data_IF_091227138948
#
_entry.id   IF_091227138948
#
_cell.length_a   1.000
_cell.length_b   1.000
_cell.length_c   1.000
_cell.angle_alpha   90.00
_cell.angle_beta   90.00
_cell.angle_gamma   90.00
#
_symmetry.space_group_name_H-M   'P 1'
#
loop_
_entity.id
_entity.type
_entity.pdbx_description
1 polymer ?
#
# COMPACT_ATOMS: atom_id res chain seq x y z
N UNK A 1 11.36 18.52 15.14
CA UNK A 1 11.14 17.21 14.83
C UNK A 1 10.42 16.43 13.78
N UNK A 2 9.29 17.07 13.26
CA UNK A 2 8.57 17.25 12.10
C UNK A 2 9.49 17.07 10.90
N UNK A 3 9.85 18.70 11.05
CA UNK A 3 10.76 19.03 9.35
C UNK A 3 11.98 18.26 9.34
N UNK A 4 12.55 17.46 10.42
CA UNK A 4 13.45 16.08 9.75
C UNK A 4 12.96 15.06 9.31
N UNK A 5 11.88 14.67 10.23
CA UNK A 5 11.29 13.65 9.28
C UNK A 5 10.41 13.62 7.99
N UNK A 6 10.14 15.08 7.85
CA UNK A 6 9.96 15.08 6.36
C UNK A 6 11.46 15.30 5.29
N UNK A 7 12.14 15.62 5.75
CA UNK A 7 13.42 15.41 4.98
C UNK A 7 13.63 14.23 4.56
N UNK A 8 14.00 13.32 5.80
CA UNK A 8 14.06 11.67 5.95
C UNK A 8 12.83 11.06 4.69
N UNK A 9 12.06 11.40 5.27
CA UNK A 9 11.35 10.77 3.77
C UNK A 9 11.07 10.77 2.78
N UNK A 10 11.33 12.11 2.16
CA UNK A 10 11.78 12.81 0.86
C UNK A 10 12.74 11.65 0.33
N UNK A 11 14.16 11.54 1.10
CA UNK A 11 15.52 11.49 0.60
C UNK A 11 15.12 9.74 0.89
N UNK A 12 14.40 9.17 1.59
CA UNK A 12 14.36 7.64 1.83
C UNK A 12 13.61 7.08 0.39
N UNK A 13 12.67 8.18 0.18
CA UNK A 13 11.81 7.96 -1.56
C UNK A 13 12.27 7.88 -2.52
N UNK A 14 13.26 9.11 -2.47
CA UNK A 14 14.19 9.49 -3.88
C UNK A 14 15.26 9.04 -3.79
N UNK A 15 16.07 8.47 -3.11
CA UNK A 15 17.20 7.69 -3.24
C UNK A 15 16.76 6.21 -3.26
N UNK A 16 15.47 5.87 -3.35
CA UNK A 16 14.66 4.38 -4.04
C UNK A 16 14.99 3.58 -2.39
N UNK A 17 15.32 4.16 -1.48
CA UNK A 17 15.32 2.81 -0.05
C UNK A 17 14.87 1.73 -0.07
N UNK A 18 13.72 2.55 -0.39
CA UNK A 18 12.60 1.72 -0.06
C UNK A 18 11.96 0.66 -1.47
N UNK A 19 12.01 1.05 -2.25
CA UNK A 19 12.05 -0.03 -3.32
C UNK A 19 13.21 -0.52 -3.50
N UNK A 20 14.36 -0.32 -2.93
CA UNK A 20 15.42 -1.25 -2.92
C UNK A 20 15.65 -2.76 -1.89
N UNK A 21 15.14 -2.06 -0.85
CA UNK A 21 14.80 -3.43 0.23
C UNK A 21 13.38 -4.12 -0.33
N UNK A 22 12.50 -3.57 -1.06
CA UNK A 22 11.25 -4.12 -1.21
C UNK A 22 11.87 -5.49 -2.33
N UNK A 23 13.06 -5.04 -2.83
CA UNK A 23 13.58 -6.18 -3.90
C UNK A 23 14.14 -7.68 -3.16
N UNK A 24 15.33 -7.05 -2.04
CA UNK A 24 15.71 -7.69 -1.43
C UNK A 24 14.65 -8.66 -0.76
N UNK A 25 13.80 -7.90 -0.14
CA UNK A 25 12.30 -8.51 0.80
C UNK A 25 11.76 -9.89 0.02
N UNK A 26 11.51 -9.57 -1.94
CA UNK A 26 11.01 -10.23 -2.35
C UNK A 26 11.73 -11.89 -2.53
N UNK A 27 13.29 -11.24 -2.79
CA UNK A 27 13.79 -12.05 -3.42
C UNK A 27 14.40 -13.27 -2.25
N UNK A 28 14.77 -12.49 -0.68
CA UNK A 28 15.06 -13.72 0.45
C UNK A 28 13.51 -14.59 0.42
N UNK A 29 12.17 -13.77 0.95
CA UNK A 29 11.34 -14.29 1.65
C UNK A 29 10.30 -14.71 0.25
N UNK A 30 9.96 -14.31 -0.56
CA UNK A 30 8.83 -14.33 -1.56
C UNK A 30 9.51 -15.05 -2.72
N UNK A 31 10.61 -15.50 -3.02
CA UNK A 31 11.67 -15.99 -4.50
C UNK A 31 10.34 -17.46 -4.86
N UNK A 32 10.03 -18.27 -3.78
CA UNK A 32 9.19 -19.66 -4.35
C UNK A 32 8.33 -19.75 -4.71
N UNK A 33 7.36 -18.06 -4.68
CA UNK A 33 5.84 -18.05 -5.28
C UNK A 33 5.99 -17.21 -6.25
N UNK A 34 7.02 -17.20 -6.78
CA UNK A 34 6.90 -16.33 -8.35
C UNK A 34 6.19 -16.67 -9.58
N UNK A 35 6.11 -18.54 -9.36
CA UNK A 35 5.40 -19.00 -10.50
C UNK A 35 3.67 -19.01 -10.28
N UNK A 36 3.27 -18.24 -8.88
CA UNK A 36 1.75 -19.19 -8.70
C UNK A 36 1.36 -17.21 -9.34
N UNK A 37 0.20 -18.32 -10.46
CA UNK A 37 -0.24 -17.15 -11.42
C UNK A 37 -1.48 -16.18 -10.51
N UNK A 38 -1.47 -15.11 -11.06
CA UNK A 38 -1.84 -13.97 -10.25
C UNK A 38 -3.37 -13.90 -11.18
N UNK A 39 -4.33 -13.65 -10.19
CA UNK A 39 -5.78 -13.10 -11.07
C UNK A 39 -5.37 -11.93 -12.16
N UNK A 40 -6.07 -11.56 -12.45
CA UNK A 40 -5.85 -10.39 -13.80
C UNK A 40 -7.44 -9.78 -14.31
N UNK A 41 -7.38 -8.52 -14.81
CA UNK A 41 -8.59 -7.77 -14.84
C UNK A 41 -9.91 -8.02 -14.13
N UNK A 42 -9.60 -7.56 -12.47
CA UNK A 42 -10.51 -7.85 -11.73
C UNK A 42 -10.54 -6.44 -11.78
N UNK A 43 -12.45 -6.42 -11.55
CA UNK A 43 -12.84 -5.14 -10.53
C UNK A 43 -12.74 -4.93 -9.42
N UNK A 44 -12.95 -3.42 -8.80
CA UNK A 44 -12.86 -3.21 -7.57
C UNK A 44 -13.16 -3.83 -6.78
N UNK A 45 -14.70 -4.43 -6.87
CA UNK A 45 -15.63 -5.32 -6.09
C UNK A 45 -14.91 -6.45 -5.86
N UNK A 46 -14.32 -7.13 -7.48
CA UNK A 46 -14.09 -8.92 -7.04
C UNK A 46 -12.81 -8.38 -6.24
N UNK A 47 -11.78 -7.72 -5.89
CA UNK A 47 -10.50 -7.11 -5.61
C UNK A 47 -10.98 -7.18 -4.11
N UNK A 48 -11.77 -6.27 -3.50
CA UNK A 48 -12.09 -6.30 -2.14
C UNK A 48 -12.65 -7.52 -1.38
N UNK A 49 -13.42 -8.58 -2.42
CA UNK A 49 -14.12 -9.73 -2.06
C UNK A 49 -12.95 -10.71 -1.74
N UNK A 50 -12.18 -10.79 -2.45
CA UNK A 50 -10.71 -12.03 -2.58
C UNK A 50 -9.81 -11.43 -1.45
N UNK A 51 -9.93 -10.00 -0.88
CA UNK A 51 -9.08 -9.79 0.07
C UNK A 51 -9.43 -9.39 1.33
N UNK A 52 -10.90 -9.57 1.73
CA UNK A 52 -11.64 -9.83 2.38
C UNK A 52 -11.42 -11.62 3.20
N UNK A 53 -10.90 -12.39 2.64
CA UNK A 53 -10.60 -13.98 2.57
C UNK A 53 -9.34 -13.95 3.19
N UNK A 54 -8.56 -12.77 3.89
CA UNK A 54 -7.36 -13.01 4.11
C UNK A 54 -7.54 -12.19 5.69
N UNK A 55 -6.29 -12.43 6.70
CA UNK A 55 -6.71 -11.90 8.24
C UNK A 55 -5.25 -10.79 7.72
N UNK A 56 -5.70 -9.80 8.28
CA UNK A 56 -4.65 -8.79 8.12
C UNK A 56 -3.44 -9.36 9.28
N UNK A 57 -2.38 -8.83 9.35
CA UNK A 57 -1.44 -9.07 10.09
C UNK A 57 0.14 -8.14 9.76
N UNK A 58 0.06 -7.83 11.01
CA UNK A 58 1.20 -6.61 11.20
C UNK A 58 2.52 -7.31 11.05
N UNK A 59 3.41 -7.12 10.16
CA UNK A 59 4.92 -7.35 9.77
C UNK A 59 5.46 -7.77 11.53
N UNK A 60 6.10 -8.57 11.78
CA UNK A 60 7.15 -9.01 13.07
C UNK A 60 8.27 -7.67 13.05
N UNK A 61 8.62 -7.44 12.28
CA UNK A 61 10.05 -6.60 12.44
C UNK A 61 9.62 -5.29 12.12
N UNK A 62 8.59 -4.88 12.94
CA UNK A 62 8.03 -3.80 13.37
C UNK A 62 8.81 -2.63 12.74
N UNK A 63 8.16 -1.29 11.50
CA UNK A 63 8.84 -0.34 11.03
C UNK A 63 10.41 -0.30 10.53
N UNK A 64 11.28 -0.81 10.91
CA UNK A 64 12.37 -0.71 10.37
C UNK A 64 12.94 -1.35 9.20
N UNK A 65 11.99 -1.97 8.38
CA UNK A 65 12.16 -2.67 7.17
C UNK A 65 10.57 -2.93 6.01
N UNK A 66 9.56 -1.90 6.41
CA UNK A 66 8.73 -2.14 5.59
C UNK A 66 9.43 -1.87 4.24
N UNK A 67 8.70 -3.09 3.87
CA UNK A 67 9.11 -3.35 2.61
C UNK A 67 7.90 -4.03 1.52
N UNK A 68 7.53 -3.25 0.88
CA UNK A 68 6.59 -4.42 -0.29
C UNK A 68 6.88 -5.89 -0.65
N UNK A 69 5.65 -6.85 -0.08
CA UNK A 69 5.98 -8.35 -0.50
C UNK A 69 5.66 -8.67 -1.78
N UNK A 70 5.63 -9.81 -2.29
CA UNK A 70 5.01 -10.21 -3.48
C UNK A 70 3.88 -10.19 -4.17
N UNK A 71 3.02 -9.45 -4.98
CA UNK A 71 1.79 -9.91 -5.55
C UNK A 71 1.71 -11.23 -5.00
N UNK A 72 2.63 -12.15 -6.00
CA UNK A 72 2.27 -13.82 -5.90
C UNK A 72 2.33 -14.45 -4.54
N UNK A 73 2.68 -13.84 -3.17
CA UNK A 73 2.67 -14.26 -2.05
C UNK A 73 0.98 -13.84 -1.90
N UNK A 74 0.81 -12.76 -2.30
CA UNK A 74 -0.78 -12.81 -1.61
C UNK A 74 -1.46 -13.83 -2.36
N UNK A 75 -1.11 -13.44 -3.52
CA UNK A 75 -2.27 -14.74 -4.18
C UNK A 75 -2.22 -15.98 -3.94
N UNK A 76 -0.95 -16.71 -3.34
CA UNK A 76 -1.14 -18.00 -2.79
C UNK A 76 -1.69 -17.92 -1.45
N UNK A 77 -1.87 -17.29 -0.63
CA UNK A 77 -2.67 -17.00 0.09
C UNK A 77 -4.41 -16.70 0.41
N UNK A 78 -4.59 -16.16 -0.89
CA UNK A 78 -6.48 -15.78 -1.59
C UNK A 78 -6.44 -17.42 -2.17
N UNK A 79 -5.52 -17.98 -2.13
CA UNK A 79 -5.87 -19.10 -3.26
C UNK A 79 -6.15 -20.69 -2.31
N UNK A 80 -5.00 -21.02 -1.28
CA UNK A 80 -5.23 -21.13 0.16
C UNK A 80 -6.43 -21.12 0.76
N UNK A 81 -6.65 -19.95 1.48
CA UNK A 81 -8.08 -19.78 1.77
C UNK A 81 -9.51 -19.86 1.07
N UNK A 82 -9.09 -19.69 -0.07
CA UNK A 82 -10.26 -20.35 -1.29
C UNK A 82 -10.69 -21.42 -0.93
N UNK A 83 -9.45 -22.38 -0.47
CA UNK A 83 -9.90 -23.78 -1.28
C UNK A 83 -10.26 -24.48 0.31
N UNK A 84 -10.36 -23.63 1.31
CA UNK A 84 -10.88 -23.66 2.88
C UNK A 84 -9.81 -24.13 3.37
N UNK A 85 -8.27 -23.73 3.25
CA UNK A 85 -7.28 -23.99 4.10
C UNK A 85 -7.12 -23.13 5.19
N UNK A 86 -6.29 -23.19 6.22
CA UNK A 86 -5.84 -21.72 7.19
C UNK A 86 -4.76 -20.72 6.01
N UNK A 87 -4.98 -19.83 6.23
CA UNK A 87 -3.89 -18.53 5.62
C UNK A 87 -2.64 -19.00 5.94
N UNK A 88 -1.76 -19.43 5.04
CA UNK A 88 -0.48 -19.64 5.39
C UNK A 88 0.03 -18.68 6.47
N UNK A 89 1.07 -18.74 7.55
CA UNK A 89 1.54 -17.72 8.07
C UNK A 89 2.43 -16.60 7.13
N UNK A 90 2.81 -15.65 8.07
CA UNK A 90 3.60 -14.19 7.11
C UNK A 90 2.76 -13.01 7.36
N UNK A 91 3.38 -12.05 7.24
CA UNK A 91 3.15 -10.57 7.38
C UNK A 91 2.10 -10.22 5.78
N UNK A 92 0.95 -9.86 6.47
CA UNK A 92 0.06 -9.58 5.06
C UNK A 92 -0.76 -8.52 5.78
N UNK A 93 0.08 -7.29 5.54
CA UNK A 93 -0.56 -5.98 5.95
C UNK A 93 -0.97 -5.12 4.59
N UNK A 94 -0.40 -3.67 4.76
CA UNK A 94 -1.21 -2.90 4.05
C UNK A 94 -0.18 -2.41 2.69
N UNK A 95 1.05 -2.89 2.60
CA UNK A 95 1.48 -3.07 1.82
C UNK A 95 1.34 -4.27 1.02
N UNK A 96 1.14 -5.00 1.30
CA UNK A 96 1.11 -6.77 0.64
C UNK A 96 -0.76 -6.41 -0.04
N UNK A 97 -1.74 -5.60 0.56
CA UNK A 97 -2.70 -5.85 -0.06
C UNK A 97 -2.81 -4.71 -1.19
N UNK A 98 -1.82 -3.30 -0.86
CA UNK A 98 -1.83 -2.48 -2.19
C UNK A 98 -1.39 -2.95 -3.18
N UNK A 99 -0.20 -3.76 -3.16
CA UNK A 99 0.78 -4.01 -4.33
C UNK A 99 -0.20 -4.97 -5.37
N UNK A 100 -1.01 -6.12 -4.31
CA UNK A 100 -1.68 -7.57 -5.10
C UNK A 100 -2.84 -6.28 -5.61
N UNK A 101 -3.34 -5.52 -4.82
CA UNK A 101 -4.42 -4.98 -5.51
C UNK A 101 -4.21 -4.01 -7.26
N UNK A 102 -3.00 -3.33 -6.85
CA UNK A 102 -2.71 -3.15 -8.33
C UNK A 102 -1.78 -4.04 -9.67
N UNK A 103 -1.69 -5.02 -9.32
CA UNK A 103 -1.46 -5.82 -10.41
C UNK A 103 -2.17 -6.24 -10.65
N UNK A 104 -3.83 -7.05 -9.99
CA UNK A 104 -4.87 -7.84 -10.71
C UNK A 104 -6.20 -6.68 -10.75
N UNK A 105 -6.15 -5.36 -10.79
CA UNK A 105 -7.56 -4.63 -10.90
C UNK A 105 -7.17 -4.49 -12.56
N UNK A 106 -8.21 -4.41 -13.24
CA UNK A 106 -7.87 -3.87 -14.29
C UNK A 106 -7.31 -2.16 -15.02
N UNK A 107 -6.13 -2.63 -16.05
CA UNK A 107 -5.53 -1.66 -16.40
C UNK A 107 -6.95 -0.39 -16.48
N UNK A 108 -7.95 -0.66 -16.99
CA UNK A 108 -8.32 1.21 -17.41
C UNK A 108 -8.48 1.96 -16.49
N UNK A 109 -8.27 1.45 -15.08
CA UNK A 109 -8.54 1.90 -13.36
C UNK A 109 -7.15 2.69 -13.36
N UNK A 110 -6.31 2.12 -14.23
CA UNK A 110 -4.86 3.06 -14.00
C UNK A 110 -4.53 2.63 -12.17
N UNK A 111 -4.39 1.78 -12.01
CA UNK A 111 -3.97 1.36 -10.51
C UNK A 111 -2.38 1.43 -10.38
N UNK A 112 -2.63 2.12 -9.17
CA UNK A 112 -0.96 2.82 -8.57
C UNK A 112 -1.15 2.44 -7.39
N UNK A 113 0.31 2.11 -6.65
CA UNK A 113 0.13 2.25 -4.93
C UNK A 113 0.53 3.58 -4.59
N UNK A 114 -0.51 4.26 -3.57
CA UNK A 114 -0.58 5.58 -2.97
C UNK A 114 0.33 4.79 -1.36
N UNK A 115 1.57 5.61 -0.81
CA UNK A 115 1.95 5.37 0.12
C UNK A 115 1.52 7.05 0.94
N UNK A 116 1.09 6.84 2.10
CA UNK A 116 0.60 8.29 2.78
C UNK A 116 1.71 8.00 4.22
N UNK A 117 2.22 8.81 4.72
CA UNK A 117 2.95 9.19 6.17
C UNK A 117 2.77 10.60 6.61
N UNK A 118 2.31 10.05 7.88
CA UNK A 118 1.76 11.14 9.26
C UNK A 118 2.47 11.34 10.09
N UNK A 119 2.78 12.18 11.32
CA UNK A 119 2.83 11.85 12.43
C UNK A 119 1.38 12.67 13.45
N UNK A 120 0.87 11.58 14.56
CA UNK A 120 0.29 12.39 15.49
C UNK A 120 0.72 12.32 16.83
N UNK A 121 0.14 11.83 17.90
CA UNK A 121 0.48 11.75 18.97
C UNK A 121 1.27 9.82 19.44
N UNK A 122 0.93 8.83 18.58
CA UNK A 122 1.50 7.95 19.13
C UNK A 122 3.07 8.03 18.09
N UNK A 123 3.34 8.83 17.23
CA UNK A 123 4.63 9.17 16.55
C UNK A 123 4.44 9.03 14.82
N UNK A 124 5.27 8.73 14.04
CA UNK A 124 5.10 8.50 12.63
C UNK A 124 4.97 7.19 12.29
N UNK A 125 3.62 7.30 11.50
CA UNK A 125 3.06 6.02 10.85
C UNK A 125 2.45 6.03 9.76
N UNK A 126 2.34 5.59 8.70
CA UNK A 126 2.10 5.45 7.18
C UNK A 126 1.27 4.29 6.97
N UNK A 127 0.68 4.75 5.66
CA UNK A 127 -0.50 3.20 4.75
C UNK A 127 -0.16 3.40 3.83
N UNK A 128 -0.16 2.39 3.38
CA UNK A 128 -0.41 1.81 2.12
C UNK A 128 -1.50 1.71 1.20
N UNK A 129 -1.90 2.24 0.13
CA UNK A 129 -3.29 1.57 -0.38
C UNK A 129 -3.00 1.40 -2.12
N UNK A 130 -3.61 0.64 -2.38
CA UNK A 130 -3.79 0.34 -4.14
C UNK A 130 -5.33 1.34 -4.54
N UNK A 131 -4.17 2.59 -5.09
CA UNK A 131 -5.38 4.31 -5.38
C UNK A 131 -5.19 4.06 -7.17
N UNK A 132 -6.87 4.17 -7.85
CA UNK A 132 -7.67 3.98 -8.97
C UNK A 132 -8.15 5.01 -8.99
N UNK A 133 -8.88 5.33 -9.95
CA UNK A 133 -9.97 6.23 -10.90
C UNK A 133 -10.68 5.72 -11.70
N UNK A 134 -11.95 5.49 -11.41
CA UNK A 134 -13.08 5.17 -12.12
C UNK A 134 -13.57 6.94 -12.29
N UNK A 135 -14.44 6.76 -14.05
CA UNK A 135 -15.00 8.05 -14.49
C UNK A 135 -14.21 9.72 -13.87
N UNK A 136 -13.14 9.87 -13.79
CA UNK A 136 -12.43 10.84 -12.96
C UNK A 136 -12.79 11.29 -11.47
N UNK A 137 -13.08 10.15 -10.87
CA UNK A 137 -12.75 10.14 -9.36
C UNK A 137 -12.22 9.18 -8.84
N UNK A 138 -11.11 9.62 -7.83
CA UNK A 138 -9.96 8.88 -7.15
C UNK A 138 -10.99 8.23 -5.98
N UNK A 139 -10.47 6.46 -6.36
CA UNK A 139 -10.91 5.53 -4.88
C UNK A 139 -9.67 4.70 -4.56
N UNK A 140 -9.37 4.16 -3.56
CA UNK A 140 -8.69 3.62 -2.96
C UNK A 140 -9.42 2.15 -2.57
N UNK A 141 -8.02 1.04 -2.35
CA UNK A 141 -8.74 -0.21 -1.84
C UNK A 141 -7.15 -1.18 -1.07
N UNK A 142 -7.75 -1.12 -0.10
CA UNK A 142 -6.39 -1.86 0.89
C UNK A 142 -7.29 -2.67 1.97
N UNK A 143 -6.19 -2.93 3.03
CA UNK A 143 -7.17 -3.29 4.18
C UNK A 143 -8.19 -2.94 5.11
N UNK A 144 -8.33 -1.69 4.64
CA UNK A 144 -9.76 -0.94 4.90
C UNK A 144 -11.08 -1.00 4.44
N UNK A 145 -10.48 -1.76 2.77
CA UNK A 145 -12.19 -2.18 2.55
C UNK A 145 -11.94 -1.19 0.86
N UNK A 146 -13.01 -0.77 0.52
CA UNK A 146 -13.09 -0.02 -0.57
C UNK A 146 -13.22 1.30 -0.11
N UNK A 147 -12.62 2.66 -0.62
CA UNK A 147 -13.29 4.09 -0.58
C UNK A 147 -14.53 4.40 -0.80
N UNK A 148 -14.94 5.49 -0.31
CA UNK A 148 -15.78 6.38 -1.04
C UNK A 148 -14.97 6.78 -2.11
N UNK A 149 -15.50 8.00 -3.06
CA UNK A 149 -15.17 8.72 -4.48
C UNK A 149 -14.87 9.49 -3.87
N UNK A 150 -13.40 10.51 -3.97
CA UNK A 150 -13.10 11.43 -4.31
C UNK A 150 -13.09 12.29 -5.63
N UNK A 151 -13.42 13.77 -5.53
CA UNK A 151 -12.88 14.63 -6.78
C UNK A 151 -11.57 15.03 -6.90
N UNK A 152 -10.73 14.67 -6.01
CA UNK A 152 -9.19 14.96 -5.99
C UNK A 152 -8.35 14.05 -5.03
N UNK A 153 -7.06 13.59 -5.48
CA UNK A 153 -5.79 12.83 -5.04
C UNK A 153 -5.97 13.31 -3.47
N UNK A 154 -5.68 15.02 -3.51
CA UNK A 154 -5.81 15.82 -2.25
C UNK A 154 -6.99 15.48 -0.92
N UNK A 155 -7.86 15.31 -1.29
CA UNK A 155 -9.15 14.79 -0.28
C UNK A 155 -9.00 13.61 0.00
N UNK A 156 -9.06 12.52 -1.06
CA UNK A 156 -8.44 11.32 -0.44
C UNK A 156 -7.52 11.02 0.50
N UNK A 157 -6.16 11.95 0.07
CA UNK A 157 -4.72 11.37 1.28
C UNK A 157 -5.46 12.30 2.52
N UNK A 158 -6.06 13.07 2.69
CA UNK A 158 -6.97 13.59 3.84
C UNK A 158 -7.37 12.91 4.67
N UNK A 159 -8.50 12.08 3.59
CA UNK A 159 -8.96 10.95 4.16
C UNK A 159 -8.67 9.99 5.18
N UNK A 160 -7.58 9.12 4.13
CA UNK A 160 -6.85 8.16 4.74
C UNK A 160 -5.81 9.02 5.92
N UNK A 161 -5.51 9.99 6.58
CA UNK A 161 -4.90 10.45 7.53
C UNK A 161 -5.63 10.60 8.77
N UNK A 162 -6.86 11.22 8.02
CA UNK A 162 -7.98 11.35 9.11
C UNK A 162 -8.55 10.30 9.63
N UNK A 163 -9.00 9.48 8.84
CA UNK A 163 -9.59 7.49 9.57
C UNK A 163 -8.39 7.31 10.20
N UNK A 164 -6.67 7.27 9.85
CA UNK A 164 -6.24 6.43 10.88
C UNK A 164 -6.07 7.16 12.16
N UNK A 165 -5.98 8.82 12.35
CA UNK A 165 -6.04 9.52 13.28
C UNK A 165 -6.77 9.94 14.18
N UNK A 166 -7.77 9.67 13.94
CA UNK A 166 -8.99 10.19 14.31
C UNK A 166 -9.18 11.84 14.07
N UNK A 167 -8.76 12.57 13.20
CA UNK A 167 -8.18 14.18 12.49
C UNK A 167 -6.55 14.68 13.61
N UNK A 168 -6.30 13.94 14.35
CA UNK A 168 -4.94 14.41 15.14
C UNK A 168 -3.96 14.69 14.27
N UNK A 169 -3.63 13.67 13.23
CA UNK A 169 -2.25 13.58 12.69
C UNK A 169 -2.07 14.53 11.16
N UNK A 170 -1.11 14.89 11.24
CA UNK A 170 -0.54 15.82 10.54
C UNK A 170 0.45 15.14 9.49
N UNK A 171 -0.16 15.14 8.18
CA UNK A 171 0.31 15.10 6.79
C UNK A 171 2.15 15.06 7.17
N UNK A 172 2.62 13.95 6.73
CA UNK A 172 4.55 14.27 6.43
C UNK A 172 4.92 14.61 4.94
N UNK A 173 4.08 13.55 4.26
CA UNK A 173 3.99 13.34 3.10
C UNK A 173 3.51 11.93 2.62
N UNK A 174 3.50 12.06 0.82
CA UNK A 174 3.13 10.72 -0.28
C UNK A 174 4.00 10.58 -1.19
N UNK A 175 3.54 9.50 -1.79
CA UNK A 175 4.11 8.98 -2.62
C UNK A 175 3.34 7.85 -3.59
N UNK A 176 3.71 8.12 -4.92
CA UNK A 176 2.84 7.16 -5.44
C UNK A 176 3.80 6.60 -6.53
N UNK A 177 4.06 5.24 -6.44
CA UNK A 177 4.32 4.05 -7.11
C UNK A 177 3.59 3.16 -8.07
N UNK A 178 4.09 2.82 -9.44
CA UNK A 178 3.74 1.78 -10.23
C UNK A 178 3.92 0.60 -9.72
N UNK A 179 2.88 -0.15 -10.56
CA UNK A 179 2.89 -1.89 -9.51
C UNK A 179 4.08 -2.64 -9.92
N UNK A 180 4.95 -2.25 -10.72
CA UNK A 180 6.77 -2.58 -10.31
C UNK A 180 7.81 -2.04 -9.72
N UNK A 181 6.83 -0.69 -8.50
CA UNK A 181 7.78 -0.30 -7.60
C UNK A 181 8.42 0.91 -8.41
N UNK A 182 8.18 1.60 -9.27
CA UNK A 182 8.95 2.43 -10.05
C UNK A 182 8.23 3.95 -9.09
N UNK A 183 8.81 4.42 -8.51
CA UNK A 183 8.75 5.76 -8.27
C UNK A 183 8.08 6.71 -9.13
N UNK A 184 6.85 7.39 -9.02
CA UNK A 184 6.86 8.44 -10.05
C UNK A 184 6.47 9.49 -9.52
N UNK A 185 5.61 9.62 -8.47
CA UNK A 185 5.40 11.39 -7.85
C UNK A 185 5.71 10.58 -6.27
N UNK A 186 6.57 11.91 -5.20
CA UNK A 186 6.88 11.70 -4.54
C UNK A 186 6.63 13.76 -3.81
N UNK A 187 5.89 13.81 -2.74
CA UNK A 187 5.25 14.46 -2.09
C UNK A 187 5.82 15.00 -0.82
N UNK A 188 6.70 16.12 -0.44
CA UNK A 188 6.08 16.92 1.36
C UNK A 188 6.35 18.05 1.27
N UNK A 189 5.32 18.49 1.99
CA UNK A 189 5.68 19.97 2.36
C UNK A 189 6.70 20.49 3.27
N UNK A 190 7.66 21.20 2.99
CA UNK A 190 8.92 21.29 3.44
C UNK A 190 8.31 22.67 3.95
N UNK A 191 7.93 23.68 3.20
CA UNK A 191 7.36 25.21 3.65
C UNK A 191 7.16 25.31 4.71
N UNK A 192 6.21 24.28 5.39
CA UNK A 192 5.21 24.08 6.61
C UNK A 192 5.52 23.49 8.30
N UNK A 193 6.74 24.01 8.52
CA UNK A 193 7.63 23.86 9.72
C UNK A 193 7.48 24.61 10.85
#
# INVERSE_FOLDING_TARGET
>A
MIFLAKIFYYLFHKLRIYTFWSHIYRFLYHRRYKNIPLDSNLTPVETLKKLQRLKWSKDRFKELFDAFGSPHWVQYCINQTGLGNPQPSGALDCDEFSIWSAWVLKAEFKPVILNVNWHDADGFDGHNVCLFEILGKYRHIGNWGLSESYTSRKNLIEEIVSKATGDQGKLIGWAVYTKNLKLTECHTDLRRA
#
